data_IF_976212133425
#
_entry.id   IF_976212133425
#
_cell.length_a   1.000
_cell.length_b   1.000
_cell.length_c   1.000
_cell.angle_alpha   90.00
_cell.angle_beta   90.00
_cell.angle_gamma   90.00
#
_symmetry.space_group_name_H-M   'P 1'
#
loop_
_entity.id
_entity.type
_entity.pdbx_description
1 polymer ?
#
# COMPACT_ATOMS: atom_id res chain seq x y z
N UNK A 1 13.43 -5.48 7.59
CA UNK A 1 12.74 -3.98 6.75
C UNK A 1 11.57 -3.83 7.53
N UNK A 2 11.24 -2.60 7.05
CA UNK A 2 10.19 -1.61 7.62
C UNK A 2 10.26 -0.14 7.01
N UNK A 3 8.92 0.14 5.84
CA UNK A 3 8.73 1.10 4.92
C UNK A 3 7.81 1.55 5.64
N UNK A 4 7.34 3.28 5.54
CA UNK A 4 6.39 4.00 6.17
C UNK A 4 5.49 4.22 4.84
N UNK A 5 4.34 4.01 4.90
CA UNK A 5 2.96 4.20 4.01
C UNK A 5 2.77 5.44 4.22
N UNK A 6 2.56 6.44 3.15
CA UNK A 6 2.06 7.60 3.90
C UNK A 6 0.49 7.52 3.66
N UNK A 7 0.09 8.50 4.36
CA UNK A 7 -1.85 8.69 4.21
C UNK A 7 -1.72 8.89 2.54
N UNK A 8 -2.69 8.45 1.92
CA UNK A 8 -3.60 8.73 0.67
C UNK A 8 -3.09 8.13 -0.47
N UNK A 9 -2.26 6.53 0.20
CA UNK A 9 -1.56 5.92 -1.12
C UNK A 9 -2.42 5.48 -1.45
N UNK A 10 -2.12 5.55 -2.75
CA UNK A 10 -3.51 4.54 -3.52
C UNK A 10 -2.79 3.23 -4.23
N UNK A 11 -3.47 2.75 -4.49
CA UNK A 11 -2.79 1.38 -5.68
C UNK A 11 -2.16 1.76 -6.39
N UNK A 12 -1.19 0.90 -6.53
CA UNK A 12 -0.27 1.42 -8.24
C UNK A 12 0.92 2.26 -8.05
N UNK A 13 1.17 2.93 -6.67
CA UNK A 13 2.35 3.02 -6.43
C UNK A 13 3.37 2.98 -6.05
N UNK A 14 4.68 3.14 -6.24
CA UNK A 14 5.57 2.73 -6.46
C UNK A 14 6.95 3.29 -5.05
N UNK A 15 7.41 2.59 -4.25
CA UNK A 15 7.57 3.60 -3.78
C UNK A 15 9.78 2.82 -3.59
N UNK A 16 10.64 3.50 -4.07
CA UNK A 16 12.39 2.80 -4.53
C UNK A 16 12.58 2.60 -2.99
N UNK A 17 13.27 1.94 -2.49
CA UNK A 17 13.71 1.49 -1.24
C UNK A 17 15.45 1.37 -1.35
N UNK A 18 16.23 2.32 -1.37
CA UNK A 18 17.98 2.55 -1.69
C UNK A 18 18.38 1.00 -0.79
N UNK A 19 19.68 0.87 -1.05
CA UNK A 19 20.47 -0.42 -0.57
C UNK A 19 19.91 -1.25 -0.10
N UNK A 20 18.50 -1.83 -0.95
CA UNK A 20 17.08 -2.46 -0.13
C UNK A 20 17.09 -4.10 -1.39
N UNK A 21 18.10 -3.67 -2.49
CA UNK A 21 18.04 -4.58 -3.52
C UNK A 21 19.03 -5.80 -3.77
N UNK A 22 18.72 -6.21 -4.54
CA UNK A 22 20.32 -7.17 -4.82
C UNK A 22 21.57 -6.79 -4.45
N UNK A 23 22.30 -7.53 -3.49
CA UNK A 23 23.78 -7.61 -3.63
C UNK A 23 24.73 -7.14 -4.82
N UNK A 24 25.67 -6.23 -5.26
CA UNK A 24 26.14 -6.04 -6.47
C UNK A 24 27.34 -7.12 -6.32
N UNK A 25 28.18 -8.13 -7.66
CA UNK A 25 28.81 -9.06 -7.37
C UNK A 25 30.55 -8.45 -7.33
N UNK A 26 30.38 -7.05 -7.92
CA UNK A 26 31.90 -6.45 -7.70
C UNK A 26 31.97 -5.28 -6.61
N UNK A 27 31.18 -4.63 -6.35
CA UNK A 27 31.25 -3.35 -5.81
C UNK A 27 30.87 -3.18 -4.19
N UNK A 28 30.93 -4.41 -3.33
CA UNK A 28 29.91 -4.65 -2.25
C UNK A 28 28.62 -3.51 -1.92
N UNK A 29 28.02 -3.15 -2.88
CA UNK A 29 26.60 -2.59 -2.05
C UNK A 29 25.38 -3.49 -2.75
N UNK A 30 24.74 -2.99 -2.20
CA UNK A 30 23.25 -3.18 -2.51
C UNK A 30 22.64 -2.19 -3.88
N UNK A 31 21.45 -3.10 -4.64
CA UNK A 31 20.52 -2.16 -5.41
C UNK A 31 19.70 -1.68 -4.71
N UNK A 32 18.39 -1.07 -5.61
CA UNK A 32 17.44 -0.83 -5.13
C UNK A 32 16.35 -1.75 -5.18
N UNK A 33 15.29 -1.90 -3.85
CA UNK A 33 14.06 -2.06 -4.09
C UNK A 33 12.82 -1.66 -4.85
N UNK A 34 11.75 -2.41 -5.40
CA UNK A 34 10.72 -1.11 -6.07
C UNK A 34 9.33 -1.87 -5.43
N UNK A 35 9.09 -1.55 -4.42
CA UNK A 35 7.66 -2.17 -3.80
C UNK A 35 7.08 -1.31 -4.44
N UNK A 36 5.76 -2.39 -5.50
CA UNK A 36 4.56 -1.44 -6.09
C UNK A 36 3.29 -1.68 -4.91
N UNK A 37 3.02 -0.89 -4.72
CA UNK A 37 1.48 -1.05 -4.02
C UNK A 37 0.13 -1.83 -4.69
N UNK A 38 -0.18 -2.75 -3.67
CA UNK A 38 -1.78 -3.22 -3.71
C UNK A 38 -2.44 -2.94 -2.72
N UNK A 39 -3.67 -2.46 -3.18
CA UNK A 39 -4.78 -2.87 -2.23
C UNK A 39 -6.03 -3.55 -2.68
N UNK A 40 -6.06 -4.64 -1.49
CA UNK A 40 -7.23 -5.58 -1.96
C UNK A 40 -8.01 -5.72 -1.03
N UNK A 41 -8.90 -6.21 -1.01
CA UNK A 41 -10.54 -6.25 0.00
C UNK A 41 -10.06 -8.00 0.16
N UNK A 42 -10.60 -8.12 1.40
CA UNK A 42 -10.23 -9.45 1.81
C UNK A 42 -10.98 -10.71 1.56
N UNK A 43 -11.36 -11.84 1.13
CA UNK A 43 -11.87 -12.87 0.57
C UNK A 43 -12.98 -12.62 1.51
N UNK A 44 -12.50 -12.82 2.91
CA UNK A 44 -13.50 -13.09 4.06
C UNK A 44 -13.91 -12.02 5.09
N UNK A 45 -14.99 -11.36 5.48
CA UNK A 45 -15.18 -10.51 6.00
C UNK A 45 -16.24 -10.57 7.12
N UNK A 46 -15.90 -10.41 8.11
CA UNK A 46 -16.79 -10.10 8.84
C UNK A 46 -18.02 -9.14 8.94
N UNK A 47 -18.86 -9.13 10.00
CA UNK A 47 -20.59 -8.61 9.61
C UNK A 47 -19.86 -6.79 9.88
N UNK A 48 -19.05 -6.85 10.95
CA UNK A 48 -18.36 -5.30 11.00
C UNK A 48 -17.81 -4.55 10.41
N UNK A 49 -16.66 -5.84 9.51
CA UNK A 49 -15.86 -5.37 8.87
C UNK A 49 -16.78 -4.54 7.17
N UNK A 50 -18.17 -5.21 7.29
CA UNK A 50 -18.99 -5.03 5.95
C UNK A 50 -20.03 -3.48 5.95
N UNK A 51 -20.34 -3.50 7.64
CA UNK A 51 -20.80 -2.51 7.74
C UNK A 51 -19.92 -0.79 7.96
N UNK A 52 -18.52 -1.03 8.42
CA UNK A 52 -17.52 -0.14 8.26
C UNK A 52 -17.36 0.50 7.07
N UNK A 53 -17.28 -0.47 5.77
CA UNK A 53 -17.46 -0.23 4.55
C UNK A 53 -18.33 0.28 4.52
N UNK A 54 -19.65 0.20 4.40
CA UNK A 54 -21.24 0.98 3.98
C UNK A 54 -20.86 2.41 4.67
N UNK A 55 -20.56 2.34 5.91
CA UNK A 55 -20.33 4.06 6.44
C UNK A 55 -19.42 4.77 5.79
N UNK A 56 -18.20 3.86 5.37
CA UNK A 56 -17.38 4.77 4.45
C UNK A 56 -17.98 5.51 3.14
N UNK A 57 -18.92 3.82 2.31
CA UNK A 57 -19.27 4.80 1.11
C UNK A 57 -20.64 5.90 1.56
N UNK A 58 -21.44 5.95 2.25
CA UNK A 58 -22.44 7.20 2.78
C UNK A 58 -21.51 8.24 3.23
N UNK A 59 -20.51 8.33 3.82
CA UNK A 59 -19.46 9.61 4.13
C UNK A 59 -18.78 10.18 2.46
N UNK A 60 -18.28 8.94 1.87
CA UNK A 60 -18.13 9.54 0.39
C UNK A 60 -19.47 10.31 -0.56
N UNK A 61 -20.39 9.59 -0.55
CA UNK A 61 -21.21 9.61 -1.06
C UNK A 61 -22.20 11.08 -0.91
N UNK A 62 -22.22 11.65 0.30
CA UNK A 62 -22.59 12.55 1.34
C UNK A 62 -21.93 13.87 1.09
N UNK A 63 -20.40 13.78 0.81
CA UNK A 63 -19.61 15.18 0.17
C UNK A 63 -19.39 14.94 -1.27
N UNK A 64 -20.70 14.54 -1.95
CA UNK A 64 -20.65 14.73 -3.55
C UNK A 64 -21.44 15.61 -4.17
N UNK A 65 -21.96 16.22 -2.78
CA UNK A 65 -23.35 17.27 -3.20
C UNK A 65 -22.58 18.29 -2.13
#
# INVERSE_FOLDING_TARGET
>A
MTMKVPRGTSSGRVFRLPGQGMPKLKDGGRGNLYAKVRVTIPEQMSDRERELLEQIKKLREGRAG
#
